data_IF_812631656284
#
_entry.id   IF_812631656284
#
_cell.length_a   1.000
_cell.length_b   1.000
_cell.length_c   1.000
_cell.angle_alpha   90.00
_cell.angle_beta   90.00
_cell.angle_gamma   90.00
#
_symmetry.space_group_name_H-M   'P 1'
#
loop_
_entity.id
_entity.type
_entity.pdbx_description
1 polymer ?
#
# COMPACT_ATOMS: atom_id res chain seq x y z
N UNK A 1 -6.94 11.29 -11.10
CA UNK A 1 -6.27 10.20 -10.33
C UNK A 1 -5.32 9.86 -10.12
N UNK A 2 -4.41 9.42 -9.17
CA UNK A 2 -3.19 9.03 -9.19
C UNK A 2 -2.55 7.50 -8.16
N UNK A 3 -2.58 6.86 -9.22
CA UNK A 3 -2.00 5.28 -8.41
C UNK A 3 -0.70 5.66 -8.04
N UNK A 4 -0.18 4.30 -7.39
CA UNK A 4 1.22 4.06 -6.51
C UNK A 4 0.90 2.38 -6.53
N UNK A 5 2.01 1.79 -6.87
CA UNK A 5 2.04 0.13 -6.78
C UNK A 5 3.59 -0.03 -6.36
N UNK A 6 3.40 -0.42 -5.34
CA UNK A 6 4.30 -0.68 -4.30
C UNK A 6 4.67 -2.20 -4.43
N UNK A 7 5.44 -3.02 -4.70
CA UNK A 7 5.72 -4.60 -4.74
C UNK A 7 7.14 -4.75 -3.73
N UNK A 8 6.62 -5.39 -3.10
CA UNK A 8 7.61 -6.10 -1.69
C UNK A 8 7.88 -7.08 -2.27
N UNK A 9 9.62 -7.61 -1.84
CA UNK A 9 9.74 -8.87 -1.55
C UNK A 9 9.56 -9.64 0.13
N UNK A 10 8.73 -10.45 0.73
CA UNK A 10 9.04 -10.49 1.95
C UNK A 10 10.14 -11.37 2.67
N UNK A 11 11.18 -10.88 3.35
CA UNK A 11 12.48 -11.45 3.73
C UNK A 11 12.16 -12.63 4.77
N UNK A 12 10.60 -12.73 5.62
CA UNK A 12 10.34 -13.62 6.64
C UNK A 12 8.73 -13.74 6.54
N UNK A 13 9.02 -14.64 5.51
CA UNK A 13 7.32 -15.38 5.28
C UNK A 13 6.29 -16.00 6.68
N UNK A 14 7.29 -16.01 7.51
CA UNK A 14 6.59 -16.96 9.15
C UNK A 14 5.69 -15.35 9.47
N UNK A 15 6.40 -14.07 9.18
CA UNK A 15 5.61 -12.90 10.20
C UNK A 15 4.44 -12.17 8.30
N UNK A 16 3.96 -12.40 7.52
CA UNK A 16 3.26 -11.83 6.76
C UNK A 16 1.85 -11.85 7.53
N UNK A 17 1.63 -13.25 8.15
CA UNK A 17 -0.07 -12.86 8.88
C UNK A 17 0.24 -11.56 10.19
N UNK A 18 1.31 -11.07 10.39
CA UNK A 18 1.79 -10.13 11.64
C UNK A 18 1.50 -8.85 10.60
N UNK A 19 2.00 -9.08 9.46
CA UNK A 19 2.01 -7.30 8.32
C UNK A 19 0.86 -7.54 8.19
N UNK A 20 0.32 -7.91 7.72
CA UNK A 20 -1.44 -8.04 6.91
C UNK A 20 -2.10 -7.65 8.24
N UNK A 21 -1.95 -7.71 9.60
CA UNK A 21 -2.70 -7.16 10.29
C UNK A 21 -2.29 -6.05 11.19
N UNK A 22 -1.09 -6.11 11.21
CA UNK A 22 -0.44 -3.98 11.26
C UNK A 22 -0.93 -3.18 10.30
N UNK A 23 -1.12 -3.90 8.98
CA UNK A 23 -1.26 -2.73 7.98
C UNK A 23 -2.69 -2.21 7.74
N UNK A 24 -3.53 -3.61 8.18
CA UNK A 24 -5.26 -2.90 8.64
C UNK A 24 -5.21 -1.98 9.80
N UNK A 25 -4.97 -2.43 10.89
CA UNK A 25 -4.75 -2.09 12.19
C UNK A 25 -3.98 -0.75 12.53
N UNK A 26 -3.07 -0.33 11.74
CA UNK A 26 -2.17 0.59 12.28
C UNK A 26 -1.51 1.42 10.74
N UNK A 27 -1.62 1.11 9.72
CA UNK A 27 -1.29 1.75 9.01
C UNK A 27 -2.24 2.32 8.01
N UNK A 28 -3.42 1.79 7.55
CA UNK A 28 -4.97 2.53 7.25
C UNK A 28 -5.48 3.04 8.18
N UNK A 29 -5.24 3.13 8.92
CA UNK A 29 -6.25 4.21 10.22
C UNK A 29 -5.09 5.96 9.40
N UNK A 30 -4.22 5.53 9.21
CA UNK A 30 -3.33 6.46 8.82
C UNK A 30 -3.08 7.44 7.53
N UNK A 31 -3.51 6.01 6.27
CA UNK A 31 -3.35 6.28 5.41
C UNK A 31 -4.75 7.36 4.43
N UNK A 32 -5.82 6.45 5.06
CA UNK A 32 -7.28 7.16 5.23
C UNK A 32 -7.12 8.58 5.40
N UNK A 33 -6.53 8.87 6.33
CA UNK A 33 -6.66 10.70 6.79
C UNK A 33 -5.97 11.67 6.17
N UNK A 34 -4.83 10.63 5.13
CA UNK A 34 -4.15 11.82 4.09
C UNK A 34 -5.12 12.49 3.05
N UNK A 35 -4.90 13.83 2.50
CA UNK A 35 -5.64 14.29 1.73
C UNK A 35 -5.44 13.79 0.68
N UNK A 36 -7.33 13.29 -0.17
CA UNK A 36 -7.20 12.91 -1.50
C UNK A 36 -6.80 11.79 -1.31
N UNK A 37 -7.08 11.01 -0.79
CA UNK A 37 -6.93 9.44 -0.28
C UNK A 37 -8.37 8.97 -0.95
N UNK A 38 -8.28 7.91 -1.87
CA UNK A 38 -9.54 7.55 -2.61
C UNK A 38 -9.73 5.70 -2.35
N UNK A 39 -8.34 5.21 -2.51
CA UNK A 39 -8.66 3.60 -2.31
C UNK A 39 -7.42 3.31 -1.78
N UNK A 40 -6.84 1.97 -1.33
CA UNK A 40 -6.24 1.15 -1.45
C UNK A 40 -6.21 -0.22 -1.15
N UNK A 41 -5.90 -1.12 -1.60
CA UNK A 41 -5.99 -2.45 -1.75
C UNK A 41 -4.20 -3.72 -1.45
N UNK A 42 -3.76 -4.00 -0.43
CA UNK A 42 -3.03 -4.84 -0.58
C UNK A 42 -2.91 -6.70 -0.75
N UNK A 43 -2.22 -7.01 -1.33
CA UNK A 43 -2.39 -7.87 -2.70
C UNK A 43 -1.30 -9.11 -2.15
N UNK A 44 -1.61 -10.42 -1.44
CA UNK A 44 -0.29 -11.10 -1.26
C UNK A 44 -0.43 -12.35 -2.23
N UNK A 45 0.31 -12.35 -3.17
CA UNK A 45 0.52 -13.16 -4.72
C UNK A 45 1.25 -14.09 -4.56
N UNK A 46 1.72 -14.50 -3.41
CA UNK A 46 2.09 -15.99 -3.12
C UNK A 46 3.77 -15.96 -3.39
N UNK A 47 4.73 -16.75 -3.00
CA UNK A 47 5.80 -16.94 -3.08
C UNK A 47 6.78 -15.64 -2.67
N UNK A 48 5.91 -15.18 -1.17
CA UNK A 48 6.90 -13.64 -1.03
C UNK A 48 6.96 -12.83 -1.67
N UNK A 49 6.15 -13.07 -2.59
CA UNK A 49 5.35 -11.48 -2.85
C UNK A 49 4.17 -10.53 -2.33
N UNK A 50 4.17 -9.66 -2.08
CA UNK A 50 3.12 -8.66 -1.81
C UNK A 50 3.01 -7.44 -2.45
N UNK A 51 2.21 -7.06 -2.78
CA UNK A 51 1.70 -5.58 -3.85
C UNK A 51 0.73 -5.38 -2.85
N UNK A 52 0.89 -3.82 -3.25
CA UNK A 52 -0.29 -2.77 -2.75
C UNK A 52 -0.29 -1.88 -4.11
N UNK A 53 -1.53 -1.26 -3.77
CA UNK A 53 -1.96 -0.47 -4.96
C UNK A 53 -3.32 0.57 -3.80
N UNK A 54 -2.38 2.13 -4.43
CA UNK A 54 -3.12 2.73 -3.46
C UNK A 54 -3.75 4.10 -4.37
N UNK A 55 -4.42 4.75 -4.19
CA UNK A 55 -5.44 5.94 -4.86
C UNK A 55 -5.63 7.30 -4.48
N UNK A 56 -4.78 8.36 -5.10
CA UNK A 56 -5.16 9.82 -4.56
C UNK A 56 -5.06 10.26 -5.93
N UNK A 57 -5.35 11.95 -5.59
CA UNK A 57 -6.26 12.76 -6.48
C UNK A 57 -4.65 13.16 -7.37
N UNK A 58 -3.68 13.72 -6.31
CA UNK A 58 -2.46 14.16 -7.36
C UNK A 58 -1.57 13.79 -7.18
N UNK A 59 -0.40 13.81 -7.71
CA UNK A 59 0.82 13.21 -7.14
C UNK A 59 1.56 13.66 -6.35
N UNK A 60 1.20 14.48 -5.60
CA UNK A 60 2.10 15.16 -4.31
C UNK A 60 1.45 14.79 -3.00
N UNK A 61 -0.04 14.34 -3.21
CA UNK A 61 -0.79 13.64 -2.12
C UNK A 61 -0.10 12.23 -2.50
N UNK A 62 0.27 11.78 -3.63
CA UNK A 62 0.40 9.79 -3.60
C UNK A 62 2.01 10.07 -2.56
N UNK A 63 2.97 11.08 -3.06
CA UNK A 63 4.04 11.08 -2.90
C UNK A 63 3.84 11.36 -1.46
N UNK A 64 3.42 11.91 -0.86
CA UNK A 64 3.11 11.88 0.82
C UNK A 64 2.73 10.78 1.14
N UNK A 65 2.37 10.07 0.27
CA UNK A 65 1.64 8.49 1.26
C UNK A 65 2.88 7.55 1.31
N UNK A 66 3.58 7.46 -0.07
CA UNK A 66 4.75 7.18 -0.08
C UNK A 66 6.19 7.15 1.10
N UNK A 67 5.83 8.45 1.96
CA UNK A 67 6.94 8.75 2.90
C UNK A 67 5.58 8.05 4.23
N UNK A 68 4.41 8.19 3.87
CA UNK A 68 4.07 7.63 5.27
C UNK A 68 4.52 6.45 5.59
N UNK A 69 3.79 5.43 4.45
CA UNK A 69 4.65 4.39 4.05
C UNK A 69 6.04 3.61 4.76
N UNK A 70 7.10 4.36 4.23
CA UNK A 70 8.33 4.27 3.95
C UNK A 70 8.70 4.35 6.25
N UNK A 71 8.18 5.67 6.94
CA UNK A 71 8.37 5.61 8.35
C UNK A 71 7.54 4.48 8.60
N UNK A 72 6.52 3.89 8.60
CA UNK A 72 5.44 3.12 8.93
C UNK A 72 6.32 2.08 8.95
N UNK A 73 7.04 1.44 7.91
CA UNK A 73 7.96 0.30 7.85
C UNK A 73 8.86 0.45 9.01
N UNK A 74 9.28 1.50 8.94
CA UNK A 74 10.43 1.77 9.70
C UNK A 74 10.59 1.65 11.32
N UNK A 75 8.82 2.58 11.98
CA UNK A 75 8.37 2.80 13.27
C UNK A 75 7.97 1.32 13.07
N UNK A 76 7.63 0.26 12.73
CA UNK A 76 7.02 -0.65 12.75
C UNK A 76 7.97 -1.85 13.41
N UNK A 77 9.35 -1.95 12.46
CA UNK A 77 10.69 -2.56 12.51
C UNK A 77 10.13 -3.77 11.55
N UNK A 78 9.99 -3.48 10.23
CA UNK A 78 9.27 -4.18 9.49
C UNK A 78 10.42 -4.59 8.35
N UNK A 79 11.69 -3.70 8.41
CA UNK A 79 13.16 -3.27 7.67
C UNK A 79 13.74 -5.38 7.31
N UNK A 80 13.37 -5.97 9.08
CA UNK A 80 13.77 -6.97 9.03
C UNK A 80 12.55 -8.25 8.37
N UNK A 81 11.66 -7.58 7.68
CA UNK A 81 10.73 -8.52 6.80
C UNK A 81 10.34 -8.31 5.55
N UNK A 82 10.25 -7.03 5.16
CA UNK A 82 10.48 -6.52 3.90
C UNK A 82 11.36 -6.77 3.49
N UNK A 83 12.06 -6.47 2.22
CA UNK A 83 12.80 -5.67 1.42
C UNK A 83 12.36 -4.06 0.98
N UNK A 84 13.44 -3.54 0.75
CA UNK A 84 12.68 -2.20 -0.09
C UNK A 84 11.75 -2.54 -1.59
N UNK A 85 10.52 -1.77 -1.19
CA UNK A 85 9.63 -1.81 -2.35
C UNK A 85 10.31 -1.45 -3.82
N UNK A 86 9.55 -1.82 -4.86
CA UNK A 86 9.85 -1.63 -6.36
C UNK A 86 8.45 -0.79 -6.26
N UNK A 87 8.77 0.50 -6.81
CA UNK A 87 7.05 1.44 -6.86
C UNK A 87 7.47 1.62 -8.05
N UNK A 88 5.93 1.72 -8.80
CA UNK A 88 5.43 2.41 -9.69
C UNK A 88 4.08 3.44 -10.10
N UNK A 89 4.22 4.59 -10.22
CA UNK A 89 3.29 5.57 -10.36
C UNK A 89 3.22 6.34 -11.28
N UNK A 90 1.69 6.99 -11.16
CA UNK A 90 1.71 7.57 -12.47
C UNK A 90 -0.16 7.74 -12.48
N UNK A 91 -0.12 8.43 -13.72
CA UNK A 91 -1.51 8.99 -13.68
C UNK A 91 -2.95 8.00 -14.09
N UNK A 92 -3.70 7.59 -13.70
CA UNK A 92 -4.71 6.82 -14.02
C UNK A 92 -5.52 6.88 -14.97
N UNK A 93 -5.15 6.07 -16.64
CA UNK A 93 -5.69 7.07 -17.63
C UNK A 93 -7.41 5.94 -18.04
N UNK A 94 -7.39 4.79 -17.41
CA UNK A 94 -8.62 4.15 -17.44
C UNK A 94 -8.50 3.47 -16.29
N UNK A 95 -10.05 3.89 -15.79
CA UNK A 95 -10.89 3.48 -15.14
C UNK A 95 -12.05 3.56 -14.61
N UNK A 96 -12.64 1.94 -14.32
CA UNK A 96 -13.83 1.52 -14.30
C UNK A 96 -14.30 1.19 -12.71
N UNK A 97 -14.82 1.26 -11.84
CA UNK A 97 -15.74 0.34 -10.90
C UNK A 97 -17.34 0.06 -11.49
N UNK A 98 -17.11 -1.15 -10.61
CA UNK A 98 -18.79 -1.92 -10.86
C UNK A 98 -19.63 -1.28 -9.64
N UNK A 99 -20.00 -0.84 -8.93
CA UNK A 99 -20.49 -0.33 -7.69
C UNK A 99 -21.69 -1.54 -7.53
N UNK A 100 -22.53 -2.00 -8.47
CA UNK A 100 -23.46 -3.12 -8.04
C UNK A 100 -22.36 -4.87 -7.47
N UNK A 101 -21.24 -4.35 -7.73
CA UNK A 101 -20.80 -5.91 -6.55
C UNK A 101 -20.27 -5.22 -5.59
N UNK A 102 -21.25 -5.48 -4.16
CA UNK A 102 -20.73 -4.89 -2.95
C UNK A 102 -20.88 -6.27 -2.50
N UNK A 103 -20.11 -6.19 -1.41
CA UNK A 103 -19.99 -7.25 -0.40
C UNK A 103 -21.30 -7.64 0.45
#
# INVERSE_FOLDING_TARGET
MFATISRYDVIDRTRISELVKKTDETFLPSLTELPGFSGYSLIEAGNGVMSSISYFDTSEHADESTRLSSNWVREQKLETVLNPPKITSGEVVVHKVNELVQA
#
